data_IF_532859315887
#
_entry.id   IF_532859315887
#
_cell.length_a   1.000
_cell.length_b   1.000
_cell.length_c   1.000
_cell.angle_alpha   90.00
_cell.angle_beta   90.00
_cell.angle_gamma   90.00
#
_symmetry.space_group_name_H-M   'P 1'
#
loop_
_entity.id
_entity.type
_entity.pdbx_description
1 polymer ?
#
# COMPACT_ATOMS: atom_id res chain seq x y z
N UNK A 1 -3.85 10.79 15.47
CA UNK A 1 -2.92 10.99 14.54
C UNK A 1 -3.99 9.60 13.57
N UNK A 2 -4.58 8.69 14.05
CA UNK A 2 -5.56 7.87 13.13
C UNK A 2 -6.77 8.12 13.60
N UNK A 3 -7.01 8.70 13.75
CA UNK A 3 -8.80 9.63 14.73
C UNK A 3 -9.59 8.34 14.66
N UNK A 4 -9.78 7.85 15.84
CA UNK A 4 -10.50 6.80 16.39
C UNK A 4 -12.20 7.39 16.53
N UNK A 5 -13.14 7.11 15.63
CA UNK A 5 -14.43 7.82 16.04
C UNK A 5 -14.78 9.02 15.52
N UNK A 6 -14.33 9.54 14.70
CA UNK A 6 -13.96 10.90 14.12
C UNK A 6 -14.52 10.46 12.60
N UNK A 7 -16.04 11.43 12.46
CA UNK A 7 -16.18 11.62 11.14
C UNK A 7 -15.38 12.56 10.53
N UNK A 8 -14.59 13.49 10.54
CA UNK A 8 -13.50 14.31 9.82
C UNK A 8 -12.39 13.68 9.01
N UNK A 9 -13.06 12.81 7.81
CA UNK A 9 -11.85 12.73 7.10
C UNK A 9 -10.51 13.13 6.42
N UNK A 10 -10.68 14.58 6.65
CA UNK A 10 -9.89 15.29 6.26
C UNK A 10 -9.02 16.23 7.37
N UNK A 11 -8.85 15.57 8.31
CA UNK A 11 -7.92 16.05 9.47
C UNK A 11 -6.40 16.13 9.01
N UNK A 12 -5.65 17.18 9.06
CA UNK A 12 -4.47 17.64 8.59
C UNK A 12 -3.67 16.68 9.19
N UNK A 13 -4.10 16.51 10.59
CA UNK A 13 -3.38 15.66 11.91
C UNK A 13 -3.42 14.74 11.84
N UNK A 14 -4.02 13.61 10.95
CA UNK A 14 -4.38 12.31 10.60
C UNK A 14 -2.56 12.13 9.12
N UNK A 15 -2.18 10.98 10.20
CA UNK A 15 -0.61 11.12 9.41
C UNK A 15 -0.29 9.32 9.45
N UNK A 16 -0.15 8.48 8.27
CA UNK A 16 -0.14 7.38 8.13
C UNK A 16 1.69 6.35 8.79
N UNK A 17 2.20 7.54 9.75
CA UNK A 17 3.39 7.09 10.10
C UNK A 17 3.50 5.29 10.44
N UNK A 18 3.06 5.25 10.97
CA UNK A 18 2.76 4.06 11.96
C UNK A 18 2.78 2.76 10.93
N UNK A 19 2.14 3.17 9.97
CA UNK A 19 1.92 1.98 8.30
C UNK A 19 2.60 2.11 7.83
N UNK A 20 3.13 3.08 7.67
CA UNK A 20 4.62 3.69 7.05
C UNK A 20 5.80 2.47 7.43
N UNK A 21 5.85 2.71 8.98
CA UNK A 21 6.97 2.07 10.02
C UNK A 21 6.45 0.59 9.19
N UNK A 22 5.03 -0.23 9.55
CA UNK A 22 5.24 -1.48 9.83
C UNK A 22 4.91 -2.15 7.97
N UNK A 23 5.00 -1.64 6.84
CA UNK A 23 5.14 -1.25 5.57
C UNK A 23 6.97 -1.62 5.44
N UNK A 24 7.20 -0.52 5.81
CA UNK A 24 8.96 -0.67 5.69
C UNK A 24 9.57 -1.69 6.62
N UNK A 25 8.97 -2.30 7.98
CA UNK A 25 9.50 -3.27 8.30
C UNK A 25 8.95 -4.41 7.93
N UNK A 26 8.19 -5.32 7.22
CA UNK A 26 7.61 -6.36 6.76
C UNK A 26 8.37 -6.13 5.33
N UNK A 27 8.67 -5.06 4.46
CA UNK A 27 9.66 -4.97 3.19
C UNK A 27 11.29 -5.48 3.34
N UNK A 28 11.33 -5.30 4.34
CA UNK A 28 13.23 -5.23 4.84
C UNK A 28 12.93 -6.47 5.03
N UNK A 29 12.18 -7.22 6.36
CA UNK A 29 12.03 -8.85 6.75
C UNK A 29 11.38 -9.62 5.70
N UNK A 30 10.78 -9.16 4.27
CA UNK A 30 10.17 -10.75 3.24
C UNK A 30 11.74 -10.96 2.87
N UNK A 31 13.00 -10.54 2.86
CA UNK A 31 14.02 -10.64 2.43
C UNK A 31 15.30 -10.31 3.25
N UNK A 32 16.29 -11.91 2.98
CA UNK A 32 17.98 -11.70 3.92
C UNK A 32 18.37 -10.51 3.33
N UNK A 33 18.12 -10.19 1.94
CA UNK A 33 19.25 -9.71 1.24
C UNK A 33 19.82 -7.93 2.36
N UNK A 34 18.95 -7.52 3.20
CA UNK A 34 19.62 -6.50 3.85
C UNK A 34 19.33 -6.31 5.37
N UNK A 35 19.00 -7.88 5.82
CA UNK A 35 19.07 -8.10 7.23
C UNK A 35 20.41 -7.91 7.61
N UNK A 36 20.88 -7.54 8.80
CA UNK A 36 22.41 -7.93 9.53
C UNK A 36 23.17 -6.59 8.90
N UNK A 37 24.31 -6.53 9.65
CA UNK A 37 25.02 -5.38 9.64
C UNK A 37 26.93 -5.75 8.73
N UNK A 38 26.83 -6.95 8.92
CA UNK A 38 27.96 -7.76 8.72
C UNK A 38 27.70 -8.93 8.08
N UNK A 39 29.05 -9.59 7.22
CA UNK A 39 28.89 -10.39 6.02
C UNK A 39 29.50 -11.98 7.03
N UNK A 40 30.16 -11.46 7.86
CA UNK A 40 29.97 -12.73 8.73
C UNK A 40 29.03 -13.60 9.36
N UNK A 41 27.96 -12.39 10.47
CA UNK A 41 27.02 -12.27 11.24
C UNK A 41 26.05 -13.43 10.05
N UNK A 42 25.72 -12.86 8.41
CA UNK A 42 25.05 -13.56 7.49
C UNK A 42 25.35 -15.02 7.56
N UNK A 43 26.73 -15.11 7.27
CA UNK A 43 27.16 -16.43 7.27
C UNK A 43 27.17 -17.47 8.59
N UNK A 44 26.88 -17.09 9.73
CA UNK A 44 27.08 -17.50 10.72
C UNK A 44 25.31 -17.94 10.99
N UNK A 45 24.24 -17.27 10.48
CA UNK A 45 23.12 -17.34 10.44
C UNK A 45 22.37 -18.30 9.48
N UNK A 46 23.07 -18.06 8.13
CA UNK A 46 22.87 -18.81 7.11
C UNK A 46 21.64 -18.21 5.90
N UNK A 47 21.94 -17.25 6.22
CA UNK A 47 20.76 -16.67 5.33
C UNK A 47 20.71 -16.88 4.29
N UNK A 48 21.26 -17.41 3.42
CA UNK A 48 21.16 -17.86 2.15
C UNK A 48 19.82 -19.20 1.68
N UNK A 49 20.41 -19.59 2.91
CA UNK A 49 19.48 -21.33 3.32
C UNK A 49 17.88 -20.81 3.70
N UNK A 50 17.72 -19.82 4.96
CA UNK A 50 17.08 -19.13 5.48
C UNK A 50 15.87 -18.73 5.10
N UNK A 51 16.47 -17.77 3.99
CA UNK A 51 15.48 -16.53 3.51
C UNK A 51 15.90 -16.39 1.86
N UNK A 52 14.95 -15.86 1.33
CA UNK A 52 15.07 -15.70 -0.41
C UNK A 52 15.78 -14.17 -0.44
N UNK A 53 16.14 -14.12 -1.59
CA UNK A 53 16.80 -12.64 -2.05
C UNK A 53 16.37 -12.04 -2.46
N UNK A 54 16.41 -10.82 -2.57
CA UNK A 54 15.57 -9.73 -2.79
C UNK A 54 15.62 -9.58 -4.56
N UNK A 55 17.05 -10.17 -5.01
CA UNK A 55 17.31 -10.06 -6.31
C UNK A 55 16.65 -11.26 -7.03
N UNK A 56 16.63 -12.51 -6.30
CA UNK A 56 15.94 -13.66 -7.00
C UNK A 56 14.26 -12.89 -7.27
N UNK A 57 13.88 -12.14 -7.33
CA UNK A 57 12.64 -11.70 -7.08
C UNK A 57 12.77 -10.94 -8.47
N UNK A 58 13.70 -9.88 -8.62
CA UNK A 58 13.94 -8.68 -9.57
C UNK A 58 14.76 -9.28 -10.87
N UNK A 59 15.19 -10.53 -10.41
CA UNK A 59 15.47 -10.68 -12.00
C UNK A 59 14.54 -11.93 -12.46
N UNK A 60 13.98 -12.17 -12.11
CA UNK A 60 12.27 -12.92 -12.01
C UNK A 60 11.61 -12.32 -12.73
N UNK A 61 11.35 -11.15 -12.35
CA UNK A 61 10.03 -9.99 -13.19
C UNK A 61 10.93 -8.75 -14.19
N UNK A 62 12.52 -8.99 -14.13
CA UNK A 62 13.19 -8.28 -15.20
C UNK A 62 12.60 -7.28 -15.76
N UNK A 63 11.29 -7.56 -16.54
CA UNK A 63 10.99 -6.68 -17.54
C UNK A 63 9.97 -4.95 -16.74
N UNK A 64 9.54 -5.41 -15.77
CA UNK A 64 8.83 -4.38 -14.52
C UNK A 64 10.06 -3.37 -14.59
N UNK A 65 11.36 -3.91 -13.92
CA UNK A 65 12.32 -3.09 -13.56
C UNK A 65 13.51 -2.73 -14.48
N UNK A 66 13.01 -2.98 -16.01
CA UNK A 66 14.04 -2.38 -16.99
C UNK A 66 13.60 -0.72 -17.31
N UNK A 67 14.24 -0.32 -16.92
CA UNK A 67 14.37 1.15 -17.84
C UNK A 67 14.70 1.20 -19.60
N UNK A 68 12.97 1.32 -20.01
CA UNK A 68 12.71 1.22 -21.35
C UNK A 68 13.95 2.14 -22.56
N UNK A 69 14.35 3.30 -21.46
CA UNK A 69 15.38 4.48 -22.50
C UNK A 69 16.57 3.87 -21.95
N UNK A 70 17.10 2.99 -21.42
CA UNK A 70 18.09 2.51 -20.66
C UNK A 70 18.74 2.19 -22.12
N UNK A 71 20.52 2.18 -22.69
CA UNK A 71 20.94 2.26 -23.83
C UNK A 71 22.38 1.61 -23.17
N UNK A 72 22.86 0.53 -23.54
CA UNK A 72 23.91 -0.16 -23.10
C UNK A 72 25.12 0.34 -22.98
N UNK A 73 25.36 1.01 -24.31
CA UNK A 73 26.56 1.60 -25.51
C UNK A 73 26.82 3.18 -24.95
N UNK A 74 26.52 3.60 -23.85
CA UNK A 74 27.24 4.62 -23.15
C UNK A 74 28.80 4.45 -22.31
N UNK A 75 29.61 4.15 -22.76
CA UNK A 75 31.24 4.65 -22.80
C UNK A 75 31.89 5.95 -22.78
N UNK A 76 30.51 6.93 -21.68
CA UNK A 76 30.81 7.81 -21.54
C UNK A 76 30.37 8.03 -19.83
N UNK A 77 30.89 8.99 -19.46
CA UNK A 77 31.22 9.34 -17.90
C UNK A 77 29.41 10.30 -17.59
N UNK A 78 29.17 10.22 -17.15
CA UNK A 78 28.01 10.98 -16.50
C UNK A 78 28.21 11.81 -15.85
N UNK A 79 27.83 13.17 -16.10
CA UNK A 79 28.00 14.87 -15.42
C UNK A 79 27.01 14.74 -15.02
N UNK A 80 26.72 14.89 -13.55
CA UNK A 80 25.09 15.44 -13.38
C UNK A 80 25.37 16.87 -12.93
N UNK A 81 24.68 17.69 -13.15
CA UNK A 81 25.07 19.19 -12.60
C UNK A 81 23.88 19.30 -10.63
N UNK A 82 25.01 19.53 -10.13
CA UNK A 82 24.75 19.96 -8.31
C UNK A 82 24.52 21.63 -8.45
N UNK A 83 23.46 21.47 -8.71
CA UNK A 83 23.02 23.22 -8.98
C UNK A 83 21.76 23.15 -8.52
N UNK A 84 21.51 23.70 -7.28
CA UNK A 84 19.93 23.85 -6.74
C UNK A 84 18.54 24.14 -7.42
N UNK A 85 19.36 24.72 -8.99
CA UNK A 85 18.72 25.44 -10.08
C UNK A 85 18.02 24.15 -10.81
N UNK A 86 18.57 23.44 -10.76
CA UNK A 86 18.57 21.83 -11.65
C UNK A 86 18.07 20.59 -10.80
N UNK A 87 18.25 20.81 -9.68
CA UNK A 87 17.60 19.51 -8.53
C UNK A 87 16.18 19.65 -8.00
N UNK A 88 15.55 19.03 -7.94
CA UNK A 88 14.11 18.78 -8.00
C UNK A 88 13.90 18.11 -6.65
N UNK A 89 12.84 18.17 -5.81
CA UNK A 89 12.93 17.06 -4.89
C UNK A 89 11.74 15.51 -5.56
N UNK A 90 12.35 14.45 -5.15
CA UNK A 90 12.27 13.79 -5.42
C UNK A 90 10.44 13.55 -4.15
N UNK A 91 9.32 13.65 -4.96
CA UNK A 91 8.46 13.49 -4.72
C UNK A 91 8.06 11.74 -3.78
N UNK A 92 7.92 12.02 -2.08
CA UNK A 92 8.19 10.78 -1.70
C UNK A 92 7.18 9.73 -2.17
N UNK A 93 7.65 8.74 -2.62
CA UNK A 93 7.43 7.81 -3.52
C UNK A 93 5.44 7.25 -2.50
N UNK A 94 5.98 7.00 -1.12
CA UNK A 94 5.36 6.10 -0.16
C UNK A 94 3.56 7.51 -0.43
N UNK A 95 4.17 8.53 0.03
CA UNK A 95 3.04 9.33 0.00
C UNK A 95 1.86 9.30 -1.58
N UNK A 96 3.10 9.38 -2.40
CA UNK A 96 2.18 9.62 -3.53
C UNK A 96 1.65 8.07 -4.04
N UNK A 97 1.95 6.74 -3.48
CA UNK A 97 1.60 5.66 -3.37
C UNK A 97 0.22 5.48 -2.07
N UNK A 98 0.52 6.12 -1.37
CA UNK A 98 -0.59 6.58 0.22
C UNK A 98 -2.28 7.17 -0.83
N UNK A 99 -2.09 8.62 -1.21
CA UNK A 99 -2.53 9.66 -1.93
C UNK A 99 -3.49 8.38 -2.60
N UNK A 100 -2.76 7.58 -3.88
CA UNK A 100 -3.60 6.51 -4.98
C UNK A 100 -4.14 6.17 -4.24
N UNK A 101 -3.64 5.27 -2.99
CA UNK A 101 -4.92 4.35 -2.47
C UNK A 101 -6.18 4.94 -1.58
N UNK A 102 -5.77 6.19 -1.11
CA UNK A 102 -6.77 7.24 -0.85
C UNK A 102 -8.00 7.35 -1.63
N UNK A 103 -7.54 7.85 -2.99
CA UNK A 103 -8.23 8.25 -3.78
C UNK A 103 -9.52 6.61 -4.37
N UNK A 104 -8.66 5.73 -4.30
CA UNK A 104 -9.03 4.44 -4.82
C UNK A 104 -9.83 3.54 -3.93
N UNK A 105 -9.56 4.07 -2.26
CA UNK A 105 -11.00 3.37 -1.36
C UNK A 105 -12.11 4.28 -1.38
N UNK A 106 -11.84 5.75 -1.59
CA UNK A 106 -13.20 6.84 -1.87
C UNK A 106 -13.98 6.56 -3.20
N UNK A 107 -13.05 5.98 -4.24
CA UNK A 107 -14.10 5.64 -5.57
C UNK A 107 -14.80 3.99 -4.97
N UNK A 108 -14.32 3.06 -3.81
CA UNK A 108 -14.87 1.74 -3.75
C UNK A 108 -16.02 2.32 -2.76
N UNK A 109 -16.16 3.23 -1.93
CA UNK A 109 -17.14 3.45 -0.76
C UNK A 109 -17.64 4.37 -1.51
N UNK A 110 -17.86 5.00 -2.84
CA UNK A 110 -18.95 5.50 -3.79
C UNK A 110 -20.06 4.51 -4.91
N UNK A 111 -18.74 3.55 -4.80
CA UNK A 111 -19.69 2.42 -5.52
C UNK A 111 -20.40 1.49 -4.80
N UNK A 112 -20.05 1.37 -3.58
CA UNK A 112 -20.78 0.39 -1.87
C UNK A 112 -22.25 1.44 -2.34
N UNK A 113 -22.14 2.82 -1.83
CA UNK A 113 -23.62 3.44 -1.78
C UNK A 113 -24.15 3.72 -3.43
N UNK A 114 -23.40 3.74 -4.32
CA UNK A 114 -24.85 3.16 -5.30
C UNK A 114 -25.03 2.04 -5.26
N UNK A 115 -24.27 0.92 -5.14
CA UNK A 115 -25.00 -0.36 -4.83
C UNK A 115 -26.21 -0.29 -3.87
N UNK A 116 -26.02 0.22 -2.23
CA UNK A 116 -26.81 0.07 -1.61
C UNK A 116 -28.05 0.99 -1.82
N UNK A 117 -28.07 2.31 -2.79
CA UNK A 117 -29.05 3.21 -3.74
C UNK A 117 -29.71 1.98 -4.23
N UNK A 118 -29.18 1.05 -5.19
CA UNK A 118 -29.77 0.32 -6.21
C UNK A 118 -30.47 -0.64 -5.68
N UNK A 119 -30.14 -1.37 -4.62
CA UNK A 119 -30.39 -2.59 -3.97
C UNK A 119 -31.91 -2.05 -3.13
N UNK A 120 -32.17 -0.99 -2.93
CA UNK A 120 -32.93 -0.38 -2.10
C UNK A 120 -34.19 0.29 -3.42
N UNK A 121 -34.85 -0.56 -4.17
CA UNK A 121 -36.27 0.15 -4.85
C UNK A 121 -37.30 0.00 -3.75
N UNK A 122 -37.81 1.25 -3.64
CA UNK A 122 -39.13 1.87 -2.97
C UNK A 122 -39.71 0.65 -2.16
N UNK A 123 -40.10 0.13 -0.55
CA UNK A 123 -40.96 -0.02 -0.36
C UNK A 123 -41.52 1.56 0.62
N UNK A 124 -42.13 2.14 -0.30
CA UNK A 124 -43.33 3.02 -0.11
C UNK A 124 -44.61 2.07 0.01
N UNK A 125 -45.06 2.06 0.94
CA UNK A 125 -46.24 1.91 1.76
C UNK A 125 -46.47 1.57 2.72
N UNK A 126 -47.14 2.41 3.76
CA UNK A 126 -48.07 2.70 4.73
C UNK A 126 -47.64 2.07 6.25
N UNK A 127 -47.19 2.64 7.13
CA UNK A 127 -47.95 2.48 8.49
C UNK A 127 -47.00 1.92 9.83
N UNK A 128 -46.71 2.89 10.91
CA UNK A 128 -47.55 2.89 12.14
C UNK A 128 -46.56 1.64 13.05
N UNK A 129 -45.85 2.41 13.86
CA UNK A 129 -45.20 1.91 15.16
C UNK A 129 -44.72 0.71 15.70
N UNK A 130 -44.23 0.64 16.56
CA UNK A 130 -43.66 0.61 17.65
C UNK A 130 -42.32 -0.82 17.58
N UNK A 131 -41.56 -0.91 18.96
CA UNK A 131 -41.20 -1.90 19.78
C UNK A 131 -39.42 -2.45 18.99
N UNK A 132 -38.29 -2.16 19.77
CA UNK A 132 -37.47 -3.20 20.31
C UNK A 132 -37.55 -4.61 19.40
N UNK A 133 -36.21 -4.87 19.13
CA UNK A 133 -35.08 -6.02 19.34
C UNK A 133 -33.97 -6.37 18.88
N UNK A 134 -32.90 -6.63 19.45
CA UNK A 134 -31.53 -7.13 19.24
C UNK A 134 -31.85 -8.87 18.09
N UNK A 135 -31.14 -8.86 16.94
CA UNK A 135 -31.19 -10.17 16.83
C UNK A 135 -29.79 -9.91 15.88
N UNK A 136 -29.22 -11.11 16.35
CA UNK A 136 -27.36 -11.08 15.41
C UNK A 136 -27.80 -11.46 14.31
N UNK A 137 -26.82 -11.20 13.09
CA UNK A 137 -26.96 -11.97 11.96
C UNK A 137 -26.03 -12.01 11.73
N UNK A 138 -25.35 -13.37 11.10
CA UNK A 138 -24.18 -13.70 10.78
C UNK A 138 -23.75 -13.02 8.80
N UNK A 139 -22.31 -12.51 8.94
CA UNK A 139 -22.31 -11.85 7.98
C UNK A 139 -21.44 -13.30 6.97
N UNK A 140 -21.97 -13.51 5.69
CA UNK A 140 -21.69 -14.83 5.11
C UNK A 140 -20.48 -14.51 4.87
N UNK A 141 -19.54 -15.56 4.90
CA UNK A 141 -17.98 -16.27 4.39
C UNK A 141 -17.69 -16.04 3.00
N UNK A 142 -17.29 -14.51 2.17
CA UNK A 142 -17.35 -14.31 0.72
C UNK A 142 -15.35 -14.83 0.55
N UNK A 143 -15.51 -16.02 0.44
CA UNK A 143 -14.04 -16.79 -0.10
C UNK A 143 -13.88 -16.36 -1.13
N UNK A 144 -13.00 -15.41 -1.43
CA UNK A 144 -11.74 -14.57 -2.31
C UNK A 144 -10.70 -16.25 -2.94
N UNK A 145 -11.03 -16.74 -4.01
CA UNK A 145 -10.09 -17.42 -4.79
C UNK A 145 -8.75 -16.92 -4.96
N UNK A 146 -7.63 -17.34 -4.47
CA UNK A 146 -6.33 -16.80 -4.56
C UNK A 146 -5.88 -17.00 -6.66
#
# INVERSE_FOLDING_TARGET
RIGHGDKNHADADRSPIFLQFIDCVWQICRFGTFLYSCDSVREKEKLSEKTLSLWSLINSSKSKYTNPFYTKELNRALYPVASMRHLELWPNPVEQRYMELLALRDDYMKRLEELQITSNPKLSNSSSSSSSSSSSQMMSHVQTHF
#
